data_IF_667818157031
#
_entry.id   IF_667818157031
#
_cell.length_a   1.000
_cell.length_b   1.000
_cell.length_c   1.000
_cell.angle_alpha   90.00
_cell.angle_beta   90.00
_cell.angle_gamma   90.00
#
_symmetry.space_group_name_H-M   'P 1'
#
loop_
_entity.id
_entity.type
_entity.pdbx_description
1 polymer ?
#
# COMPACT_ATOMS: atom_id res chain seq x y z
N UNK A 1 6.27 -5.96 30.41
CA UNK A 1 6.38 -4.53 29.54
C UNK A 1 7.90 -4.54 28.87
N UNK A 2 8.92 -5.48 29.08
CA UNK A 2 9.82 -5.36 28.63
C UNK A 2 9.99 -5.86 26.88
N UNK A 3 8.73 -6.49 26.82
CA UNK A 3 7.91 -7.09 25.12
C UNK A 3 7.20 -5.74 24.46
N UNK A 4 6.78 -5.45 24.86
CA UNK A 4 6.03 -4.40 24.65
C UNK A 4 6.47 -3.26 23.67
N UNK A 5 7.64 -3.03 24.14
CA UNK A 5 8.62 -1.97 23.77
C UNK A 5 9.48 -2.29 22.86
N UNK A 6 9.83 -3.59 22.52
CA UNK A 6 10.76 -4.03 21.83
C UNK A 6 9.99 -4.73 20.74
N UNK A 7 8.41 -5.18 20.76
CA UNK A 7 7.29 -4.66 18.85
C UNK A 7 7.83 -3.32 18.82
N UNK A 8 7.51 -2.38 19.41
CA UNK A 8 7.16 -0.99 18.79
C UNK A 8 8.81 -0.71 18.04
N UNK A 9 9.95 -0.88 18.73
CA UNK A 9 10.79 -0.76 17.70
C UNK A 9 11.40 -1.19 16.92
N UNK A 10 10.73 -2.22 16.63
CA UNK A 10 11.04 -3.58 15.40
C UNK A 10 9.97 -2.71 14.34
N UNK A 11 8.46 -2.54 14.67
CA UNK A 11 7.47 -1.97 13.79
C UNK A 11 8.16 -0.15 13.40
N UNK A 12 8.88 0.63 14.38
CA UNK A 12 9.42 1.85 13.99
C UNK A 12 10.72 1.89 12.71
N UNK A 13 11.59 0.39 12.76
CA UNK A 13 12.95 0.01 12.35
C UNK A 13 12.32 0.26 11.25
N UNK A 14 11.11 -1.39 10.96
CA UNK A 14 10.43 -1.50 9.90
C UNK A 14 9.83 -0.37 8.57
N UNK A 15 9.35 0.31 9.48
CA UNK A 15 8.36 1.78 8.91
C UNK A 15 9.91 2.44 7.99
N UNK A 16 10.88 3.01 9.13
CA UNK A 16 12.26 3.64 8.62
C UNK A 16 12.62 2.69 7.29
N UNK A 17 13.10 1.29 7.45
CA UNK A 17 13.07 0.62 6.65
C UNK A 17 12.35 1.04 4.87
N UNK A 18 11.12 0.86 5.13
CA UNK A 18 10.25 1.11 4.22
C UNK A 18 10.70 2.45 3.51
N UNK A 19 10.09 3.13 4.47
CA UNK A 19 10.88 4.81 3.96
C UNK A 19 12.55 5.14 3.28
N UNK A 20 13.05 4.26 3.41
CA UNK A 20 14.48 5.03 2.47
C UNK A 20 14.16 4.15 1.28
N UNK A 21 13.54 2.93 1.28
CA UNK A 21 13.14 2.32 -0.07
C UNK A 21 12.16 3.74 -1.01
N UNK A 22 11.05 3.75 -0.40
CA UNK A 22 9.74 4.45 -1.20
C UNK A 22 10.31 5.50 -1.53
N UNK A 23 11.07 6.35 -0.33
CA UNK A 23 12.00 7.83 -0.29
C UNK A 23 12.78 7.34 -1.85
N UNK A 24 13.05 6.72 -2.38
CA UNK A 24 14.04 6.27 -3.53
C UNK A 24 13.62 5.56 -4.85
N UNK A 25 12.22 5.29 -4.65
CA UNK A 25 11.13 5.26 -5.81
C UNK A 25 10.58 6.84 -6.44
N UNK A 26 9.92 7.18 -5.45
CA UNK A 26 9.47 8.68 -5.65
C UNK A 26 10.51 9.77 -6.06
N UNK A 27 11.77 9.24 -6.12
CA UNK A 27 12.68 10.46 -6.94
C UNK A 27 13.21 9.21 -8.41
N UNK A 28 12.70 7.55 -8.44
CA UNK A 28 13.22 7.30 -9.74
C UNK A 28 11.70 6.62 -11.01
N UNK A 29 10.44 7.52 -10.17
CA UNK A 29 9.13 7.45 -11.42
C UNK A 29 8.91 5.83 -11.43
N UNK A 30 8.29 5.34 -10.64
CA UNK A 30 7.91 4.16 -10.82
C UNK A 30 6.86 3.70 -10.14
N UNK A 31 6.06 5.08 -10.48
CA UNK A 31 4.55 4.48 -9.65
C UNK A 31 2.99 3.45 -10.42
N UNK A 32 3.54 2.75 -11.33
CA UNK A 32 2.62 2.11 -11.76
C UNK A 32 2.52 0.64 -11.80
N UNK A 33 3.05 -0.09 -10.54
CA UNK A 33 3.87 -1.55 -10.75
C UNK A 33 2.62 -2.02 -9.88
N UNK A 34 1.90 -1.80 -9.38
CA UNK A 34 1.31 -2.39 -8.00
C UNK A 34 -0.41 -2.56 -8.93
N UNK A 35 -0.69 -1.35 -9.10
CA UNK A 35 -2.18 -1.31 -10.33
C UNK A 35 -2.38 -1.79 -11.02
N UNK A 36 -1.31 -2.07 -11.97
CA UNK A 36 -1.47 -2.98 -13.30
C UNK A 36 -1.43 -4.59 -13.04
N UNK A 37 -0.68 -5.15 -11.92
CA UNK A 37 -0.59 -6.26 -11.78
C UNK A 37 -1.60 -6.83 -10.64
N UNK A 38 -2.11 -6.16 -9.89
CA UNK A 38 -3.71 -6.50 -9.15
C UNK A 38 -4.86 -6.21 -10.18
N UNK A 39 -4.94 -5.08 -11.15
CA UNK A 39 -5.67 -5.39 -12.02
C UNK A 39 -5.82 -6.56 -13.10
N UNK A 40 -4.72 -7.48 -13.16
CA UNK A 40 -4.50 -8.31 -14.42
C UNK A 40 -4.73 -9.35 -13.24
N UNK A 41 -4.45 -9.83 -12.45
CA UNK A 41 -4.94 -10.70 -11.40
C UNK A 41 -6.51 -10.86 -11.05
N UNK A 42 -7.40 -9.76 -11.01
CA UNK A 42 -8.51 -9.04 -10.72
C UNK A 42 -9.35 -8.10 -11.54
N UNK A 43 -9.31 -8.39 -12.97
CA UNK A 43 -9.85 -7.95 -13.91
C UNK A 43 -11.68 -7.34 -13.54
N UNK A 44 -12.14 -7.72 -12.94
CA UNK A 44 -13.88 -7.81 -12.33
C UNK A 44 -13.54 -6.06 -11.58
N UNK A 45 -12.57 -6.06 -10.91
CA UNK A 45 -12.45 -4.93 -10.11
C UNK A 45 -12.49 -3.69 -11.29
N UNK A 46 -11.85 -3.51 -11.98
CA UNK A 46 -11.60 -2.13 -13.19
C UNK A 46 -12.99 -1.42 -12.72
N UNK A 47 -14.32 -2.24 -12.76
CA UNK A 47 -15.66 -1.37 -13.03
C UNK A 47 -15.88 -0.82 -11.91
N UNK A 48 -14.58 -1.40 -10.56
CA UNK A 48 -15.34 -0.37 -9.19
C UNK A 48 -14.44 1.29 -9.29
N UNK A 49 -13.67 1.65 -10.33
CA UNK A 49 -13.24 2.32 -10.30
C UNK A 49 -13.57 3.61 -11.59
N UNK A 50 -14.75 4.36 -11.04
CA UNK A 50 -15.35 5.08 -12.26
C UNK A 50 -14.08 5.82 -13.18
N UNK A 51 -12.87 6.17 -12.74
CA UNK A 51 -11.92 6.80 -13.43
C UNK A 51 -11.13 5.57 -14.57
N UNK A 52 -11.27 3.98 -14.22
CA UNK A 52 -11.02 3.09 -15.46
C UNK A 52 -11.73 2.97 -16.34
N UNK A 53 -12.45 3.46 -16.17
CA UNK A 53 -13.93 2.73 -17.14
C UNK A 53 -13.68 3.03 -18.53
N UNK A 54 -12.19 3.04 -19.24
CA UNK A 54 -11.82 2.76 -20.68
C UNK A 54 -10.97 2.09 -20.27
N UNK A 55 -10.12 1.48 -19.48
CA UNK A 55 -8.84 0.53 -19.08
C UNK A 55 -9.11 -0.80 -19.48
N UNK A 56 -8.42 -1.64 -19.98
CA UNK A 56 -9.05 -3.18 -19.77
C UNK A 56 -8.11 -3.67 -18.68
N UNK A 57 -8.63 -3.85 -17.64
CA UNK A 57 -7.98 -4.07 -16.71
C UNK A 57 -6.65 -5.53 -16.81
N UNK A 58 -7.38 -6.57 -17.50
CA UNK A 58 -6.78 -7.69 -17.96
C UNK A 58 -5.17 -7.68 -18.95
N UNK A 59 -5.03 -6.58 -19.72
CA UNK A 59 -4.07 -5.84 -20.00
C UNK A 59 -3.19 -4.56 -19.85
N UNK A 60 -3.18 -4.65 -18.83
CA UNK A 60 -2.81 -3.17 -18.08
C UNK A 60 -1.32 -3.86 -17.71
N UNK A 61 0.03 -2.86 -18.44
CA UNK A 61 1.02 -3.14 -18.21
C UNK A 61 1.76 -1.51 -18.01
N UNK A 62 3.21 -1.53 -17.89
CA UNK A 62 3.92 -0.33 -17.91
C UNK A 62 4.33 0.29 -19.01
N UNK A 63 3.51 0.30 -19.65
CA UNK A 63 3.05 1.16 -21.03
C UNK A 63 1.48 2.13 -20.99
N UNK A 64 0.78 1.95 -19.75
CA UNK A 64 -0.40 2.01 -19.54
C UNK A 64 -0.06 3.72 -19.25
N UNK A 65 -0.40 4.29 -20.14
CA UNK A 65 -0.27 6.06 -19.96
C UNK A 65 -1.81 6.74 -19.81
N UNK A 66 -2.34 5.67 -19.34
CA UNK A 66 -4.30 6.69 -19.07
C UNK A 66 -4.07 7.28 -18.03
N UNK A 67 -4.63 7.96 -17.85
CA UNK A 67 -4.62 9.23 -16.78
C UNK A 67 -5.15 9.30 -15.86
N UNK A 68 -6.71 8.57 -16.05
CA UNK A 68 -7.45 7.66 -14.96
C UNK A 68 -6.98 6.53 -14.21
N UNK A 69 -6.05 6.31 -14.63
CA UNK A 69 -5.26 4.57 -13.96
C UNK A 69 -3.87 5.52 -13.24
N UNK A 70 -3.12 6.32 -13.97
CA UNK A 70 -2.11 7.26 -13.26
C UNK A 70 -2.86 7.55 -11.72
N UNK A 71 -3.72 8.23 -11.81
CA UNK A 71 -4.57 8.99 -11.08
C UNK A 71 -4.89 7.91 -9.59
N UNK A 72 -5.51 6.57 -10.26
CA UNK A 72 -5.87 5.63 -8.82
C UNK A 72 -4.32 5.42 -8.44
N UNK A 73 -3.50 4.57 -9.07
CA UNK A 73 -2.20 4.29 -8.58
C UNK A 73 -1.36 5.20 -7.47
N UNK A 74 -1.59 6.54 -8.00
CA UNK A 74 -0.98 7.80 -7.36
C UNK A 74 -1.73 8.42 -5.71
N UNK A 75 -3.03 7.66 -6.09
CA UNK A 75 -3.83 7.72 -4.79
C UNK A 75 -3.67 6.64 -3.76
N UNK A 76 -3.38 5.22 -4.05
CA UNK A 76 -3.05 3.90 -3.50
C UNK A 76 -1.48 4.24 -2.91
N UNK A 77 -0.67 4.92 -3.65
CA UNK A 77 0.63 5.07 -3.29
C UNK A 77 0.37 6.19 -2.06
N UNK A 78 -0.58 6.93 -2.39
CA UNK A 78 -0.09 8.20 -1.59
C UNK A 78 -1.00 8.02 0.01
N UNK A 79 -1.13 6.95 -0.18
CA UNK A 79 -1.75 6.16 1.10
C UNK A 79 -0.76 5.54 2.13
N UNK A 80 0.23 5.34 1.75
CA UNK A 80 1.43 4.41 2.11
C UNK A 80 2.27 5.67 2.37
N UNK A 81 2.29 6.66 1.92
CA UNK A 81 3.39 7.65 1.85
C UNK A 81 3.28 8.70 2.88
N UNK A 82 1.70 9.17 2.91
CA UNK A 82 0.73 9.48 4.32
C UNK A 82 1.62 9.04 5.71
N UNK A 83 1.10 7.57 5.45
CA UNK A 83 1.48 6.54 6.89
C UNK A 83 2.89 7.01 7.29
N UNK A 84 3.62 6.55 6.26
CA UNK A 84 5.33 6.70 6.52
C UNK A 84 5.29 7.96 7.10
N UNK A 85 5.07 9.24 6.42
CA UNK A 85 5.63 10.37 6.93
C UNK A 85 5.06 10.71 7.95
N UNK A 86 3.82 10.12 8.52
CA UNK A 86 3.07 10.40 10.14
C UNK A 86 3.96 9.63 11.06
N UNK A 87 4.26 8.33 10.90
CA UNK A 87 5.47 7.81 11.79
C UNK A 87 6.69 8.35 11.78
N UNK A 88 7.15 8.97 10.67
CA UNK A 88 8.40 9.62 10.78
C UNK A 88 8.11 10.68 11.43
N UNK A 89 7.25 11.51 11.33
CA UNK A 89 7.44 13.14 12.10
C UNK A 89 7.63 12.72 13.60
N UNK A 90 6.73 11.54 13.86
CA UNK A 90 6.59 11.08 15.61
C UNK A 90 6.62 9.82 15.69
N UNK A 91 7.85 8.97 15.31
CA UNK A 91 8.35 7.75 15.84
C UNK A 91 7.62 6.91 16.82
N UNK A 92 7.21 7.79 18.02
CA UNK A 92 7.05 7.11 19.34
C UNK A 92 5.48 7.57 19.56
N UNK A 93 4.36 7.86 18.26
CA UNK A 93 3.58 8.22 18.17
C UNK A 93 2.26 7.74 16.77
N UNK A 94 2.41 6.68 16.48
CA UNK A 94 1.90 6.14 15.43
C UNK A 94 0.22 6.05 15.10
N UNK A 95 -0.06 7.09 16.22
CA UNK A 95 -1.90 6.64 16.66
C UNK A 95 -2.54 7.53 15.30
N UNK A 96 -1.41 8.31 14.79
CA UNK A 96 -2.29 9.20 13.13
C UNK A 96 -1.66 8.80 11.87
N UNK A 97 -0.93 7.73 11.78
CA UNK A 97 -0.80 6.63 11.09
C UNK A 97 -2.17 5.89 11.08
N UNK A 98 -2.50 5.61 12.01
CA UNK A 98 -3.35 4.43 12.68
C UNK A 98 -5.05 4.99 11.70
N UNK A 99 -4.82 6.39 12.09
CA UNK A 99 -6.01 7.11 12.24
C UNK A 99 -6.16 7.05 10.56
N UNK A 100 -5.55 7.50 9.75
CA UNK A 100 -5.27 7.47 8.65
C UNK A 100 -5.63 5.94 7.55
N UNK A 101 -5.26 5.31 8.15
CA UNK A 101 -5.64 3.99 7.79
C UNK A 101 -6.90 3.70 8.21
N UNK A 102 -7.48 3.94 9.06
CA UNK A 102 -9.04 3.60 9.78
C UNK A 102 -10.10 4.51 8.64
N UNK A 103 -9.81 5.54 8.21
CA UNK A 103 -10.95 6.64 7.56
C UNK A 103 -10.64 6.00 6.15
N UNK A 104 -9.25 5.47 5.59
CA UNK A 104 -8.95 4.63 4.59
C UNK A 104 -10.13 3.40 4.18
N UNK A 105 -10.21 2.83 5.37
CA UNK A 105 -10.97 1.35 5.37
C UNK A 105 -12.11 2.15 5.53
N UNK A 106 -12.94 2.88 6.55
CA UNK A 106 -14.03 3.12 6.00
C UNK A 106 -14.51 4.05 5.02
N UNK A 107 -13.60 4.76 4.36
CA UNK A 107 -14.15 5.00 2.85
C UNK A 107 -14.43 3.98 1.87
N UNK A 108 -13.75 3.09 1.77
CA UNK A 108 -13.88 2.00 0.88
C UNK A 108 -15.49 1.24 1.41
N UNK A 109 -15.69 1.27 2.89
CA UNK A 109 -16.86 0.25 3.31
C UNK A 109 -17.83 1.28 2.72
N UNK A 110 -17.98 2.56 2.46
CA UNK A 110 -19.01 3.75 1.87
C UNK A 110 -18.91 3.73 0.71
N UNK A 111 -18.07 3.53 -0.08
CA UNK A 111 -17.89 3.97 -1.52
C UNK A 111 -17.72 2.64 -2.42
N UNK A 112 -17.51 1.70 -2.27
CA UNK A 112 -17.39 0.45 -2.88
C UNK A 112 -17.94 -0.69 -2.49
N UNK A 113 -19.32 -1.08 -3.07
CA UNK A 113 -20.42 -1.60 -2.77
C UNK A 113 -19.78 -3.29 -2.95
N UNK A 114 -20.35 -4.29 -2.13
CA UNK A 114 -19.91 -6.16 -2.25
C UNK A 114 -17.93 -6.15 -2.32
N UNK A 115 -17.47 -4.80 -1.68
CA UNK A 115 -16.21 -5.35 -1.70
C UNK A 115 -15.94 -6.72 -0.28
N UNK A 116 -15.05 -7.44 -0.76
CA UNK A 116 -14.45 -8.20 0.37
C UNK A 116 -13.75 -7.43 1.00
N UNK A 117 -13.34 -8.34 2.35
CA UNK A 117 -12.09 -8.04 3.67
C UNK A 117 -10.77 -8.36 2.77
N UNK A 118 -11.27 -9.80 2.01
CA UNK A 118 -9.84 -10.15 1.12
C UNK A 118 -9.36 -9.14 0.03
N UNK A 119 -10.25 -8.41 -0.49
CA UNK A 119 -9.25 -7.58 -1.35
C UNK A 119 -8.88 -6.41 -0.86
N UNK A 120 -8.19 -6.07 0.42
CA UNK A 120 -6.93 -5.49 0.94
C UNK A 120 -6.06 -6.38 0.92
N UNK A 121 -6.26 -7.82 1.22
CA UNK A 121 -4.95 -8.64 1.41
C UNK A 121 -4.42 -9.10 0.22
N UNK A 122 -5.64 -9.25 -0.70
CA UNK A 122 -4.73 -9.60 -1.85
C UNK A 122 -3.52 -8.44 -2.90
N UNK A 123 -3.60 -6.99 -2.08
CA UNK A 123 -1.87 -6.13 -2.71
C UNK A 123 -1.38 -6.48 -1.58
N UNK A 124 -0.99 -6.95 -0.99
CA UNK A 124 0.37 -7.70 -0.43
C UNK A 124 1.33 -8.29 -1.32
N UNK A 125 1.05 -8.92 -2.53
CA UNK A 125 2.15 -9.66 -3.22
C UNK A 125 2.61 -8.66 -4.24
N UNK A 126 1.26 -7.61 -4.48
CA UNK A 126 1.90 -6.61 -5.58
C UNK A 126 2.71 -5.40 -5.30
N UNK A 127 2.21 -5.61 -3.86
CA UNK A 127 2.64 -4.26 -3.08
C UNK A 127 4.50 -4.55 -2.66
N UNK A 128 4.71 -5.87 -2.59
CA UNK A 128 5.89 -6.22 -2.52
C UNK A 128 6.83 -7.09 -3.66
N UNK A 129 6.30 -7.06 -4.86
CA UNK A 129 6.81 -7.34 -6.32
C UNK A 129 7.37 -5.88 -6.40
N UNK A 130 6.33 -4.94 -6.44
CA UNK A 130 6.75 -2.84 -6.05
C UNK A 130 8.36 -2.75 -5.83
N UNK A 131 7.89 -3.35 -4.42
CA UNK A 131 9.12 -2.87 -3.35
C UNK A 131 10.19 -3.81 -3.82
N UNK A 132 10.59 -4.76 -4.43
CA UNK A 132 11.42 -6.03 -4.92
C UNK A 132 12.07 -5.47 -6.11
N UNK A 133 11.10 -5.01 -7.07
CA UNK A 133 11.70 -4.19 -8.28
C UNK A 133 12.49 -2.68 -8.11
N UNK A 134 11.64 -2.67 -6.90
CA UNK A 134 12.24 -0.92 -6.55
C UNK A 134 14.38 -1.12 -5.68
N UNK A 135 13.97 -2.05 -5.04
CA UNK A 135 15.20 -2.49 -4.41
C UNK A 135 16.22 -3.09 -4.97
N UNK A 136 15.71 -3.99 -6.40
CA UNK A 136 16.67 -4.88 -7.06
C UNK A 136 17.15 -5.43 -6.13
N UNK A 137 18.69 -5.45 -6.31
CA UNK A 137 19.85 -6.46 -5.54
C UNK A 137 20.00 -6.18 -4.15
N UNK A 138 18.95 -4.97 -3.74
CA UNK A 138 19.15 -4.60 -2.44
C UNK A 138 17.83 -5.39 -1.94
N UNK A 139 17.07 -5.72 -2.66
CA UNK A 139 15.78 -6.72 -1.44
C UNK A 139 16.18 -7.69 -1.18
N UNK A 140 15.97 -7.87 0.13
CA UNK A 140 16.60 -9.52 0.89
C UNK A 140 15.92 -9.83 1.54
N UNK A 141 15.84 -11.15 2.12
CA UNK A 141 14.88 -11.59 2.92
C UNK A 141 14.73 -10.36 4.45
N UNK A 142 15.43 -9.67 4.98
CA UNK A 142 15.08 -8.93 6.08
C UNK A 142 14.67 -8.11 5.58
N UNK A 143 15.12 -7.46 4.18
CA UNK A 143 14.03 -6.32 3.80
C UNK A 143 12.76 -7.09 3.44
N UNK A 144 12.22 -7.96 2.53
CA UNK A 144 11.02 -8.77 2.61
C UNK A 144 10.34 -8.83 3.75
N UNK A 145 10.68 -9.29 4.73
CA UNK A 145 10.14 -9.22 6.53
C UNK A 145 10.23 -8.33 7.05
N UNK A 146 10.29 -7.34 6.62
CA UNK A 146 10.26 -5.51 7.52
C UNK A 146 8.74 -5.17 5.74
N UNK A 147 8.87 -4.91 4.68
CA UNK A 147 8.21 -4.64 4.19
C UNK A 147 6.55 -5.81 4.25
N UNK A 148 6.36 -6.79 4.45
CA UNK A 148 5.22 -7.76 4.75
C UNK A 148 4.94 -7.06 6.49
N UNK A 149 6.05 -7.08 6.85
CA UNK A 149 5.79 -6.58 8.37
C UNK A 149 5.23 -5.39 8.54
N UNK A 150 4.87 -4.02 7.68
CA UNK A 150 4.54 -2.93 7.59
C UNK A 150 3.26 -2.57 6.69
N UNK A 151 3.35 -3.82 5.95
CA UNK A 151 2.22 -3.82 4.90
C UNK A 151 0.70 -4.75 6.31
N UNK A 152 1.42 -5.48 6.50
CA UNK A 152 0.30 -6.08 7.53
C UNK A 152 0.18 -5.23 8.79
N UNK A 153 0.64 -4.06 8.99
CA UNK A 153 0.65 -3.08 10.10
C UNK A 153 -0.57 -2.36 9.63
N UNK A 154 -0.38 -2.14 7.76
CA UNK A 154 -1.41 -1.01 7.42
C UNK A 154 -2.96 -2.07 7.01
N UNK A 155 -2.82 -3.12 7.04
CA UNK A 155 -3.72 -4.18 6.61
C UNK A 155 -5.13 -4.11 7.63
N UNK A 156 -3.97 -4.37 9.11
CA UNK A 156 -4.76 -4.35 10.51
C UNK A 156 -5.71 -3.28 10.61
N UNK A 157 -5.35 -1.71 10.37
CA UNK A 157 -6.05 -0.55 10.66
C UNK A 157 -6.81 0.06 9.47
N UNK A 158 -6.61 -0.52 8.05
CA UNK A 158 -7.63 -0.59 7.23
C UNK A 158 -8.94 -1.61 7.61
N UNK A 159 -8.59 -2.45 8.14
CA UNK A 159 -9.49 -3.65 7.91
C UNK A 159 -10.51 -3.31 9.69
N UNK A 160 -9.72 -2.62 10.36
CA UNK A 160 -10.43 -1.73 11.30
C UNK A 160 -11.73 -0.93 10.99
N UNK A 161 -10.85 -0.17 10.25
CA UNK A 161 -12.19 1.05 9.86
C UNK A 161 -13.08 0.34 8.57
N UNK A 162 -12.61 -0.86 7.88
CA UNK A 162 -13.92 -1.46 6.81
C UNK A 162 -15.00 -2.07 7.37
N UNK A 163 -14.52 -2.94 8.80
CA UNK A 163 -15.19 -3.65 9.57
C UNK A 163 -16.64 -2.71 10.30
N UNK A 164 -15.75 -1.72 10.77
CA UNK A 164 -16.59 -0.72 11.90
C UNK A 164 -16.22 -0.76 13.37
#
# INVERSE_FOLDING_TARGET
MRHYKRREEAETTAVLCAQRTINLELVVGRKEIEQDRYLNQHPENTSKYPKLKNVDGATVDVSCNNPGFETVAANYLKVFDDVISAVEEKPGDVQPACDRLVAVGKMHRSKVSDMQNSAFQDMEEPFLNMVKEALQDRFNEKAEGLFRKFFQFCLKYLLEGFNG
#
